data_IF_123414906115
#
_entry.id   IF_123414906115
#
_cell.length_a   1.000
_cell.length_b   1.000
_cell.length_c   1.000
_cell.angle_alpha   90.00
_cell.angle_beta   90.00
_cell.angle_gamma   90.00
#
_symmetry.space_group_name_H-M   'P 1'
#
loop_
_entity.id
_entity.type
_entity.pdbx_description
1 polymer ?
#
# COMPACT_ATOMS: atom_id res chain seq x y z
N UNK A 1 -10.12 -2.13 -12.88
CA UNK A 1 -9.35 -2.52 -14.62
C UNK A 1 -9.59 -1.44 -15.42
N UNK A 2 -10.92 -1.84 -15.82
CA UNK A 2 -11.64 -0.77 -16.72
C UNK A 2 -11.39 0.84 -16.68
N UNK A 3 -11.24 0.99 -15.42
CA UNK A 3 -11.75 2.75 -15.29
C UNK A 3 -9.82 3.12 -15.50
N UNK A 4 -8.90 2.36 -15.17
CA UNK A 4 -7.51 2.80 -14.52
C UNK A 4 -7.20 2.59 -16.77
N UNK A 5 -7.38 1.86 -17.09
CA UNK A 5 -7.26 2.03 -18.69
C UNK A 5 -7.99 2.78 -19.21
N UNK A 6 -9.32 3.23 -18.69
CA UNK A 6 -9.86 3.91 -19.94
C UNK A 6 -8.73 6.19 -19.15
N UNK A 7 -8.71 5.45 -18.09
CA UNK A 7 -7.45 7.11 -17.79
C UNK A 7 -6.50 7.16 -18.17
N UNK A 8 -6.35 5.60 -18.15
CA UNK A 8 -4.70 5.94 -19.04
C UNK A 8 -5.06 6.43 -20.67
N UNK A 9 -5.81 6.11 -21.26
CA UNK A 9 -5.84 6.36 -22.28
C UNK A 9 -6.63 8.44 -22.83
N UNK A 10 -7.11 8.25 -21.71
CA UNK A 10 -7.30 9.66 -21.17
C UNK A 10 -6.21 10.53 -21.29
N UNK A 11 -5.12 10.16 -20.71
CA UNK A 11 -3.47 10.75 -20.36
C UNK A 11 -3.27 10.90 -21.44
N UNK A 12 -2.90 9.83 -22.48
CA UNK A 12 -1.97 10.26 -23.18
C UNK A 12 -2.72 10.90 -24.74
N UNK A 13 -4.54 11.24 -24.50
CA UNK A 13 -4.80 12.26 -25.23
C UNK A 13 -4.69 13.66 -24.92
N UNK A 14 -4.54 14.12 -23.77
CA UNK A 14 -4.51 15.01 -22.47
C UNK A 14 -2.30 15.54 -22.75
N UNK A 15 -1.73 14.33 -22.90
CA UNK A 15 -0.33 14.53 -23.16
C UNK A 15 -0.23 14.41 -24.85
N UNK A 16 -0.87 14.83 -25.43
CA UNK A 16 -0.50 14.63 -26.72
C UNK A 16 0.26 13.33 -27.15
N UNK A 17 0.56 12.21 -26.79
CA UNK A 17 0.96 11.57 -27.07
C UNK A 17 0.24 10.75 -27.94
N UNK A 18 1.13 10.09 -29.27
CA UNK A 18 0.29 9.53 -30.11
C UNK A 18 0.46 7.68 -29.42
N UNK A 19 1.29 7.57 -28.47
CA UNK A 19 1.62 6.07 -28.20
C UNK A 19 2.77 6.19 -27.22
N UNK A 20 3.07 5.29 -26.72
CA UNK A 20 4.43 5.05 -25.50
C UNK A 20 5.28 3.99 -26.06
N UNK A 21 6.41 4.36 -27.00
CA UNK A 21 7.34 3.37 -26.96
C UNK A 21 8.48 2.68 -25.84
N UNK A 22 7.98 1.93 -25.42
CA UNK A 22 8.70 1.20 -24.70
C UNK A 22 10.14 0.50 -25.02
N UNK A 23 10.74 1.34 -26.05
CA UNK A 23 12.32 0.68 -26.37
C UNK A 23 13.26 2.15 -26.16
N UNK A 24 12.37 3.19 -25.69
CA UNK A 24 12.87 3.92 -25.29
C UNK A 24 13.32 4.14 -23.98
N UNK A 25 14.86 3.86 -23.29
CA UNK A 25 15.48 3.90 -21.74
C UNK A 25 14.46 4.64 -20.92
N UNK A 26 14.48 5.60 -21.20
CA UNK A 26 13.10 6.42 -20.37
C UNK A 26 12.13 5.98 -19.92
N UNK A 27 11.51 5.70 -20.77
CA UNK A 27 10.38 4.73 -20.64
C UNK A 27 10.14 3.73 -19.81
N UNK A 28 11.55 2.83 -20.38
CA UNK A 28 11.62 1.37 -19.66
C UNK A 28 11.75 1.75 -18.08
N UNK A 29 12.59 2.57 -17.85
CA UNK A 29 12.72 2.81 -16.53
C UNK A 29 11.67 3.45 -15.65
N UNK A 30 10.98 4.35 -15.97
CA UNK A 30 9.69 4.70 -15.65
C UNK A 30 8.61 3.22 -15.52
N UNK A 31 8.59 2.52 -16.57
CA UNK A 31 7.57 1.02 -16.37
C UNK A 31 8.33 0.18 -15.32
N UNK A 32 9.34 0.01 -15.26
CA UNK A 32 10.42 -0.64 -14.17
C UNK A 32 9.82 0.01 -12.81
N UNK A 33 10.33 1.53 -12.04
CA UNK A 33 9.68 2.04 -11.23
C UNK A 33 8.43 2.41 -11.08
N UNK A 34 7.20 2.10 -11.84
CA UNK A 34 5.87 1.64 -11.44
C UNK A 34 5.61 0.57 -11.58
N UNK A 35 6.67 -0.55 -11.97
CA UNK A 35 5.88 -1.98 -11.50
C UNK A 35 6.58 -2.04 -10.16
N UNK A 36 7.49 -1.54 -9.44
CA UNK A 36 8.11 -1.67 -7.94
C UNK A 36 6.85 -0.89 -7.21
N UNK A 37 6.21 0.21 -7.30
CA UNK A 37 5.56 0.98 -6.68
C UNK A 37 4.41 0.10 -5.63
N UNK A 38 3.71 -0.59 -6.39
CA UNK A 38 3.02 -1.60 -5.87
C UNK A 38 3.45 -2.71 -4.49
N UNK A 39 4.92 -3.18 -4.81
CA UNK A 39 5.45 -4.20 -3.98
C UNK A 39 6.03 -3.23 -2.85
N UNK A 40 6.10 -2.20 -3.05
CA UNK A 40 6.77 -0.74 -1.93
C UNK A 40 5.43 -0.72 -1.22
N UNK A 41 4.15 -0.16 -1.84
CA UNK A 41 3.48 0.14 -0.80
C UNK A 41 3.00 -0.90 -0.12
N UNK A 42 2.84 -1.94 -0.27
CA UNK A 42 2.17 -3.36 0.12
C UNK A 42 3.42 -3.73 1.40
N UNK A 43 4.67 -3.51 1.04
CA UNK A 43 5.69 -3.74 2.06
C UNK A 43 5.49 -2.65 2.87
N UNK A 44 5.30 -1.99 2.92
CA UNK A 44 5.14 -0.74 4.19
C UNK A 44 3.52 -0.59 4.41
N UNK A 45 2.97 -1.35 4.35
CA UNK A 45 1.49 -1.67 4.89
C UNK A 45 1.77 -2.85 6.03
N UNK A 46 2.31 -4.23 5.14
CA UNK A 46 2.43 -5.09 5.88
C UNK A 46 3.42 -4.76 7.36
N UNK A 47 4.32 -3.94 7.03
CA UNK A 47 4.97 -3.45 7.89
C UNK A 47 4.41 -2.80 8.80
N UNK A 48 3.64 -2.10 8.98
CA UNK A 48 2.99 -1.24 9.75
C UNK A 48 1.98 -1.85 10.86
N UNK A 49 1.25 -2.97 9.83
CA UNK A 49 0.31 -3.93 10.68
C UNK A 49 1.16 -4.95 11.42
N UNK A 50 2.16 -5.46 11.22
CA UNK A 50 2.88 -6.22 12.13
C UNK A 50 3.30 -5.60 13.18
N UNK A 51 4.01 -4.52 13.08
CA UNK A 51 4.01 -3.53 14.20
C UNK A 51 2.88 -3.11 15.25
N UNK A 52 2.04 -2.73 14.90
CA UNK A 52 0.78 -2.52 15.39
C UNK A 52 0.01 -3.95 16.11
N UNK A 53 0.49 -5.14 15.50
CA UNK A 53 -0.29 -6.39 15.54
C UNK A 53 0.84 -6.68 17.18
N UNK A 54 2.43 -6.63 17.13
CA UNK A 54 3.50 -6.57 18.15
C UNK A 54 2.67 -5.97 19.92
N UNK A 55 2.57 -4.84 19.27
CA UNK A 55 1.68 -3.61 20.32
C UNK A 55 0.81 -4.27 20.56
N UNK A 56 -0.40 -4.21 19.78
CA UNK A 56 -1.65 -5.04 20.67
C UNK A 56 -1.29 -6.51 21.61
N UNK A 57 -0.37 -6.94 21.19
CA UNK A 57 0.09 -8.61 21.67
C UNK A 57 0.84 -8.11 23.35
N UNK A 58 1.91 -7.36 22.99
CA UNK A 58 2.19 -6.40 24.45
C UNK A 58 1.57 -6.64 25.28
N UNK A 59 0.48 -5.67 24.78
CA UNK A 59 -1.00 -4.79 26.10
C UNK A 59 -1.70 -6.24 26.94
N UNK A 60 -1.87 -6.99 25.35
CA UNK A 60 -2.75 -8.14 25.75
C UNK A 60 -1.99 -9.02 26.98
N UNK A 61 -0.63 -9.33 26.73
CA UNK A 61 0.35 -10.01 27.57
C UNK A 61 0.54 -9.38 28.74
N UNK A 62 0.53 -7.91 29.00
CA UNK A 62 0.53 -7.20 30.09
C UNK A 62 -0.66 -7.23 30.69
N UNK A 63 -1.58 -7.04 30.58
CA UNK A 63 -2.96 -7.10 31.17
C UNK A 63 -3.63 -8.42 31.53
N UNK A 64 -2.95 -9.78 30.73
CA UNK A 64 -2.98 -11.19 31.64
C UNK A 64 -2.17 -11.35 32.47
N UNK A 65 -0.66 -10.86 32.51
CA UNK A 65 0.10 -10.65 33.85
C UNK A 65 -0.59 -9.92 35.30
N UNK A 66 -1.10 -8.72 35.24
CA UNK A 66 -0.84 -7.85 35.84
C UNK A 66 -2.46 -7.59 36.63
N UNK A 67 -3.60 -8.59 35.66
CA UNK A 67 -4.47 -8.60 35.85
C UNK A 67 -5.22 -10.06 35.60
N UNK A 68 -4.52 -11.00 36.50
CA UNK A 68 -4.91 -12.27 36.76
C UNK A 68 -6.41 -12.71 36.91
N UNK A 69 -7.29 -11.69 37.03
CA UNK A 69 -8.72 -11.97 37.91
C UNK A 69 -9.33 -12.04 36.00
N UNK A 70 -8.65 -11.90 34.84
CA UNK A 70 -8.78 -11.88 33.19
C UNK A 70 -8.94 -13.35 33.38
N UNK A 71 -7.82 -13.79 33.57
CA UNK A 71 -7.86 -15.33 33.21
C UNK A 71 -8.88 -16.25 34.04
N UNK A 72 -9.43 -15.60 35.41
CA UNK A 72 -10.37 -16.35 35.81
C UNK A 72 -11.82 -16.08 35.53
N UNK A 73 -11.87 -15.28 34.68
CA UNK A 73 -13.56 -14.48 34.25
C UNK A 73 -13.43 -13.53 35.01
N UNK A 74 -13.32 -13.14 36.35
CA UNK A 74 -13.73 -12.57 37.20
C UNK A 74 -13.52 -11.05 37.32
N UNK A 75 -12.89 -10.35 36.58
CA UNK A 75 -12.31 -9.24 35.58
C UNK A 75 -12.30 -8.94 34.45
N UNK A 76 -13.13 -8.22 34.25
CA UNK A 76 -13.14 -7.48 33.01
C UNK A 76 -11.70 -6.94 32.06
N UNK A 77 -11.42 -7.08 30.78
CA UNK A 77 -9.85 -6.54 30.12
C UNK A 77 -9.99 -4.82 30.17
N UNK A 78 -9.11 -4.22 30.12
CA UNK A 78 -9.27 -3.01 29.25
C UNK A 78 -9.07 -3.34 27.95
N UNK A 79 -10.42 -3.04 27.12
CA UNK A 79 -10.60 -3.15 26.07
C UNK A 79 -10.42 -1.76 24.94
N UNK A 80 -10.64 -0.61 26.31
CA UNK A 80 -10.79 0.70 25.42
C UNK A 80 -9.46 0.83 24.81
N UNK A 81 -8.14 0.42 25.81
CA UNK A 81 -6.58 0.73 25.44
C UNK A 81 -6.28 0.10 24.21
N UNK A 82 -6.56 -1.45 24.36
CA UNK A 82 -6.34 -2.02 22.76
C UNK A 82 -6.90 -0.88 21.52
N UNK A 83 -8.40 -0.38 21.42
CA UNK A 83 -9.12 -0.11 20.34
C UNK A 83 -8.08 1.39 20.56
N UNK A 84 -7.64 2.23 20.76
CA UNK A 84 -6.96 3.20 21.09
C UNK A 84 -5.73 3.15 20.47
N UNK A 85 -4.69 1.99 21.17
CA UNK A 85 -3.57 1.49 20.20
C UNK A 85 -3.86 0.82 19.00
N UNK A 86 -4.70 0.38 18.45
CA UNK A 86 -4.30 0.24 17.29
C UNK A 86 -4.99 1.49 15.67
N UNK A 87 -5.99 2.34 16.91
CA UNK A 87 -6.31 3.86 16.22
C UNK A 87 -5.19 4.64 15.65
N UNK A 88 -4.53 4.89 16.78
CA UNK A 88 -3.21 5.58 16.34
C UNK A 88 -2.74 4.73 15.74
N UNK A 89 -2.10 3.66 15.86
CA UNK A 89 -1.23 3.02 14.79
C UNK A 89 -1.83 3.41 13.30
N UNK A 90 -3.15 2.82 13.43
CA UNK A 90 -3.59 2.96 11.87
C UNK A 90 -3.10 4.18 10.87
N UNK A 91 -3.36 5.54 12.00
CA UNK A 91 -3.53 6.56 11.68
C UNK A 91 -2.19 7.16 11.55
N UNK A 92 -0.92 6.59 12.08
CA UNK A 92 0.45 7.14 11.95
C UNK A 92 0.77 6.10 10.68
N UNK A 93 0.19 4.90 10.28
CA UNK A 93 1.10 3.94 9.28
C UNK A 93 0.75 4.44 7.95
N UNK A 94 -1.08 5.10 8.00
CA UNK A 94 -1.52 5.35 6.12
C UNK A 94 -0.38 6.56 5.90
N UNK A 95 0.34 7.30 6.79
CA UNK A 95 1.17 8.70 6.14
C UNK A 95 2.24 8.19 5.31
N UNK A 96 3.20 7.08 5.63
CA UNK A 96 3.77 6.77 4.59
C UNK A 96 4.14 6.25 2.88
N UNK A 97 2.39 5.20 3.06
CA UNK A 97 1.82 4.85 1.52
C UNK A 97 1.57 5.92 0.93
N UNK A 98 0.64 6.37 1.45
CA UNK A 98 -0.33 7.92 1.01
C UNK A 98 0.88 8.56 0.12
N UNK A 99 2.37 9.52 1.08
CA UNK A 99 2.52 10.24 0.79
C UNK A 99 3.71 9.44 -0.29
N UNK A 100 4.20 8.12 -0.90
CA UNK A 100 4.51 7.71 -2.03
C UNK A 100 3.90 7.37 -3.22
N UNK A 101 2.42 7.51 -3.00
CA UNK A 101 1.58 7.20 -3.94
C UNK A 101 1.14 8.45 -4.64
N UNK A 102 1.81 9.69 -4.03
CA UNK A 102 1.40 11.03 -4.70
C UNK A 102 2.91 11.63 -5.26
N UNK A 103 3.94 11.64 -4.48
CA UNK A 103 4.90 12.06 -4.55
C UNK A 103 6.09 11.51 -5.85
N UNK A 104 6.22 9.95 -5.95
CA UNK A 104 6.36 9.23 -6.92
C UNK A 104 6.51 9.72 -8.39
N UNK A 105 4.60 9.71 -8.81
CA UNK A 105 4.21 9.97 -10.10
C UNK A 105 4.87 11.27 -10.48
N UNK A 106 4.86 12.25 -9.45
CA UNK A 106 5.20 13.88 -9.77
C UNK A 106 6.65 13.83 -10.26
N UNK A 107 7.43 12.85 -9.22
CA UNK A 107 8.80 12.82 -9.68
C UNK A 107 9.03 12.22 -10.98
N UNK A 108 8.04 11.06 -11.22
CA UNK A 108 8.49 10.67 -12.81
C UNK A 108 8.21 11.95 -13.67
N UNK A 109 7.24 12.13 -13.56
CA UNK A 109 6.66 13.07 -14.20
C UNK A 109 7.18 14.45 -15.00
N UNK A 110 7.84 14.72 -13.53
CA UNK A 110 8.73 16.47 -13.94
C UNK A 110 10.62 15.82 -14.30
N UNK A 111 10.81 14.60 -13.71
CA UNK A 111 12.24 14.12 -14.35
C UNK A 111 12.42 13.45 -15.68
N UNK A 112 11.46 12.86 -15.59
CA UNK A 112 11.61 11.86 -16.78
C UNK A 112 10.46 12.15 -18.04
N UNK A 113 9.44 13.24 -17.68
CA UNK A 113 8.62 13.64 -18.57
C UNK A 113 7.54 13.21 -18.89
N UNK A 114 6.37 13.14 -19.57
CA UNK A 114 5.38 12.87 -20.21
C UNK A 114 5.31 10.91 -20.27
N UNK A 115 6.07 10.97 -21.32
CA UNK A 115 6.16 9.69 -22.11
C UNK A 115 6.86 8.53 -20.72
N UNK A 116 7.78 8.87 -19.81
CA UNK A 116 8.27 7.92 -18.91
C UNK A 116 7.14 7.80 -17.75
N UNK A 117 6.12 8.79 -17.72
CA UNK A 117 5.52 8.82 -16.85
C UNK A 117 4.27 8.04 -16.86
N UNK A 118 3.98 7.59 -18.35
CA UNK A 118 2.88 6.79 -19.25
C UNK A 118 3.53 5.40 -19.05
N UNK A 119 4.62 5.02 -19.53
CA UNK A 119 5.30 3.65 -18.61
C UNK A 119 5.35 3.50 -17.38
N UNK A 120 5.85 4.59 -16.37
CA UNK A 120 5.00 4.02 -14.79
C UNK A 120 3.44 3.53 -14.15
N UNK A 121 2.67 4.59 -15.30
CA UNK A 121 1.48 3.96 -15.00
C UNK A 121 0.75 3.22 -15.66
N UNK A 122 1.14 2.23 -17.00
CA UNK A 122 1.36 1.06 -17.31
C UNK A 122 2.04 0.09 -16.11
N UNK A 123 3.20 0.17 -15.82
CA UNK A 123 3.84 -1.03 -14.85
C UNK A 123 3.09 -1.04 -13.48
N UNK A 124 2.91 0.13 -12.96
CA UNK A 124 2.24 0.41 -11.57
C UNK A 124 0.42 -0.55 -12.05
N UNK A 125 -0.37 -0.63 -13.08
CA UNK A 125 -1.75 -1.22 -13.31
C UNK A 125 -1.24 -2.63 -13.08
N UNK A 126 -0.45 -2.47 -14.08
CA UNK A 126 -0.02 -4.43 -14.26
C UNK A 126 0.22 -5.13 -13.01
N UNK A 127 1.23 -4.56 -12.52
CA UNK A 127 1.88 -4.84 -11.11
C UNK A 127 0.72 -5.40 -9.75
N UNK A 128 0.32 -3.71 -10.18
CA UNK A 128 -0.72 -3.66 -8.78
C UNK A 128 -2.18 -4.55 -8.89
N UNK A 129 -2.65 -4.74 -10.04
CA UNK A 129 -3.86 -5.35 -10.23
C UNK A 129 -3.41 -6.87 -9.78
N UNK A 130 -2.23 -7.74 -10.35
CA UNK A 130 -1.48 -8.78 -10.44
C UNK A 130 -1.63 -8.95 -8.74
N UNK A 131 -1.25 -8.51 -7.64
CA UNK A 131 -0.50 -8.12 -6.98
C UNK A 131 -1.61 -8.14 -5.53
N UNK A 132 -3.14 -7.30 -6.35
CA UNK A 132 -4.35 -6.81 -5.71
C UNK A 132 -4.89 -8.54 -5.89
N UNK A 133 -5.00 -8.80 -6.53
CA UNK A 133 -6.05 -10.01 -6.67
C UNK A 133 -5.19 -11.58 -6.10
N UNK A 134 -3.95 -11.83 -6.41
CA UNK A 134 -2.49 -12.23 -5.32
C UNK A 134 -3.03 -12.47 -4.22
N UNK A 135 -2.86 -11.59 -3.18
CA UNK A 135 -2.88 -11.25 -1.99
C UNK A 135 -4.32 -11.04 -0.92
N UNK A 136 -5.45 -10.42 -2.37
CA UNK A 136 -6.93 -11.08 -1.82
C UNK A 136 -7.43 -12.44 -1.59
N UNK A 137 -6.43 -13.15 -2.54
CA UNK A 137 -7.49 -14.47 -2.74
C UNK A 137 -6.20 -15.36 -1.77
N UNK A 138 -5.26 -15.39 -1.62
CA UNK A 138 -4.28 -15.99 0.02
C UNK A 138 -4.70 -15.80 0.98
N UNK A 139 -5.21 -14.40 1.28
CA UNK A 139 -5.66 -13.87 2.36
C UNK A 139 -7.07 -14.97 2.72
N UNK A 140 -7.93 -14.63 2.00
CA UNK A 140 -9.56 -15.27 1.90
C UNK A 140 -8.80 -16.70 1.79
N UNK A 141 -8.12 -17.52 1.44
CA UNK A 141 -7.83 -19.55 1.41
C UNK A 141 -7.00 -19.46 2.53
N UNK A 142 -6.43 -18.60 3.46
CA UNK A 142 -5.96 -18.81 4.95
C UNK A 142 -6.67 -18.10 6.21
N UNK A 143 -7.94 -17.52 5.76
CA UNK A 143 -8.83 -17.88 7.00
C UNK A 143 -9.70 -18.74 6.59
#
# INVERSE_FOLDING_TARGET
MVAAVSLFESYLSDAGLAGINIAYPTVFVGFLIGGAIPFLFSSLTIKAVSDSAFAVIKEVRRQFKEMPGIMKGTQKPDYARVVDLTTKSALSALAAPALVAIIVPLLVGFLLKAEALGGFLAGTILTGQLLAVLMANTGGAWD
#
